data_IF_226007570280
#
_entry.id   IF_226007570280
#
_cell.length_a   1.000
_cell.length_b   1.000
_cell.length_c   1.000
_cell.angle_alpha   90.00
_cell.angle_beta   90.00
_cell.angle_gamma   90.00
#
_symmetry.space_group_name_H-M   'P 1'
#
loop_
_entity.id
_entity.type
_entity.pdbx_description
1 polymer ?
#
# COMPACT_ATOMS: atom_id res chain seq x y z
N UNK A 1 -6.42 24.84 5.12
CA UNK A 1 -4.54 24.41 5.68
C UNK A 1 -4.02 23.12 5.38
N UNK A 2 -4.59 22.68 5.95
CA UNK A 2 -4.07 21.24 5.98
C UNK A 2 -3.73 20.46 4.16
N UNK A 3 -4.79 20.49 2.98
CA UNK A 3 -4.39 20.14 2.00
C UNK A 3 -3.50 20.98 1.50
N UNK A 4 -3.06 22.55 1.69
CA UNK A 4 -1.91 23.28 1.31
C UNK A 4 -0.66 22.87 1.74
N UNK A 5 -0.49 22.24 2.89
CA UNK A 5 1.19 20.86 2.95
C UNK A 5 1.06 20.13 1.72
N UNK A 6 -0.52 19.30 1.85
CA UNK A 6 -0.24 18.02 1.11
C UNK A 6 -1.51 17.30 0.95
N UNK A 7 -1.58 16.80 -0.25
CA UNK A 7 -2.48 15.84 -0.71
C UNK A 7 -3.23 14.66 0.95
N UNK A 8 -2.27 14.37 1.08
CA UNK A 8 -2.24 13.18 1.97
C UNK A 8 -2.59 13.85 3.95
N UNK A 9 -2.30 15.40 3.89
CA UNK A 9 -2.24 15.68 5.21
C UNK A 9 -3.32 15.83 5.87
N UNK A 10 -4.42 15.35 5.35
CA UNK A 10 -5.95 16.12 5.46
C UNK A 10 -6.33 14.60 6.65
N UNK A 11 -5.90 13.29 6.09
CA UNK A 11 -6.27 12.02 6.56
C UNK A 11 -5.54 12.40 7.81
N UNK A 12 -4.21 12.44 8.48
CA UNK A 12 -3.53 12.30 9.58
C UNK A 12 -4.17 13.51 10.57
N UNK A 13 -5.41 14.29 9.93
CA UNK A 13 -5.91 15.08 11.03
C UNK A 13 -7.86 14.00 11.18
N UNK A 14 -7.74 13.09 10.83
CA UNK A 14 -9.39 12.24 10.84
C UNK A 14 -8.38 11.03 11.40
N UNK A 15 -8.04 10.40 10.86
CA UNK A 15 -7.16 9.16 11.05
C UNK A 15 -8.23 7.74 10.96
N UNK A 16 -7.80 7.04 10.93
CA UNK A 16 -8.56 5.76 11.56
C UNK A 16 -8.59 4.89 9.80
N UNK A 17 -9.84 4.37 9.09
CA UNK A 17 -10.75 4.33 7.68
C UNK A 17 -11.16 5.24 7.57
N UNK A 18 -10.29 5.73 6.35
CA UNK A 18 -11.23 6.96 5.56
C UNK A 18 -11.35 6.67 3.74
N UNK A 19 -12.03 7.52 3.14
CA UNK A 19 -12.18 7.46 1.74
C UNK A 19 -11.66 8.79 1.37
N UNK A 20 -10.73 8.76 0.54
CA UNK A 20 -10.08 10.35 0.11
C UNK A 20 -10.61 10.43 -1.46
N UNK A 21 -10.82 10.97 -1.57
CA UNK A 21 -11.48 11.76 -2.95
C UNK A 21 -11.02 13.08 -3.64
N UNK A 22 -11.20 13.67 -4.68
CA UNK A 22 -10.10 13.96 -5.56
C UNK A 22 -8.75 13.76 -5.56
N UNK A 23 -8.12 14.44 -5.14
CA UNK A 23 -6.10 14.00 -5.37
C UNK A 23 -5.98 13.59 -4.09
N UNK A 24 -6.53 13.07 -2.97
CA UNK A 24 -7.10 12.66 -2.07
C UNK A 24 -7.36 13.74 -0.43
N UNK A 25 -7.47 14.85 -0.62
CA UNK A 25 -7.55 16.26 0.37
C UNK A 25 -8.67 16.13 0.40
N UNK A 26 -9.47 15.29 0.06
CA UNK A 26 -11.21 15.04 0.58
C UNK A 26 -11.61 14.34 1.45
N UNK A 27 -10.84 14.15 2.51
CA UNK A 27 -11.14 12.65 3.72
C UNK A 27 -12.19 12.86 4.46
N UNK A 28 -13.41 11.55 3.63
CA UNK A 28 -14.51 10.93 4.86
C UNK A 28 -14.21 9.88 5.47
N UNK A 29 -14.78 10.12 6.78
CA UNK A 29 -14.47 8.97 7.64
C UNK A 29 -15.16 7.84 7.46
N UNK A 30 -14.75 6.32 7.54
CA UNK A 30 -15.58 5.74 7.24
C UNK A 30 -15.65 4.42 8.85
N UNK A 31 -16.17 3.36 9.14
CA UNK A 31 -15.83 2.34 9.85
C UNK A 31 -14.54 1.62 9.93
N UNK A 32 -13.59 1.65 11.38
CA UNK A 32 -12.66 1.58 11.41
C UNK A 32 -12.86 -0.18 10.85
N UNK A 33 -11.16 -0.30 10.14
CA UNK A 33 -10.99 -1.71 10.28
C UNK A 33 -10.52 -2.45 11.61
N UNK A 34 -10.72 -3.52 11.34
CA UNK A 34 -10.77 -4.80 12.42
C UNK A 34 -8.84 -4.93 12.77
N UNK A 35 -8.74 -4.97 13.89
CA UNK A 35 -6.56 -4.93 14.36
C UNK A 35 -6.31 -5.65 13.60
N UNK A 36 -5.91 -5.14 12.17
CA UNK A 36 -4.90 -6.17 11.61
C UNK A 36 -3.67 -5.55 11.50
N UNK A 37 -2.74 -6.87 11.16
CA UNK A 37 -1.08 -6.62 11.44
C UNK A 37 -0.95 -6.15 9.93
N UNK A 38 -0.08 -4.96 10.27
CA UNK A 38 0.93 -4.86 8.36
C UNK A 38 2.31 -4.94 8.48
N UNK A 39 3.09 -5.56 7.54
CA UNK A 39 4.67 -5.83 7.21
C UNK A 39 4.82 -4.54 6.37
N UNK A 40 5.50 -3.93 6.62
CA UNK A 40 5.95 -2.64 5.56
C UNK A 40 7.22 -3.35 4.83
N UNK A 41 7.77 -3.67 3.85
CA UNK A 41 8.63 -4.01 3.21
C UNK A 41 9.82 -2.82 2.79
N UNK A 42 10.28 -2.27 2.92
CA UNK A 42 11.28 -1.30 2.06
C UNK A 42 12.67 -1.60 1.38
N UNK A 43 12.52 -1.95 0.06
CA UNK A 43 13.62 -2.15 -0.72
C UNK A 43 14.63 -0.94 -0.12
N UNK A 44 15.83 -1.56 -0.47
CA UNK A 44 17.33 -0.17 -0.66
C UNK A 44 17.14 0.56 -1.59
N UNK A 45 16.00 1.26 -1.89
CA UNK A 45 16.04 2.21 -3.03
C UNK A 45 14.50 2.73 -3.44
N UNK A 46 14.84 4.11 -3.86
CA UNK A 46 13.62 4.56 -4.06
C UNK A 46 12.75 5.05 -5.59
N UNK A 47 11.81 4.67 -5.72
CA UNK A 47 10.89 5.24 -6.84
C UNK A 47 10.78 6.42 -7.08
N UNK A 48 11.17 7.32 -8.05
CA UNK A 48 10.30 8.48 -8.22
C UNK A 48 9.33 8.54 -8.57
N UNK A 49 8.07 9.32 -7.77
CA UNK A 49 6.73 9.51 -8.48
C UNK A 49 6.82 9.90 -9.73
N UNK A 50 7.28 10.96 -10.07
CA UNK A 50 7.65 11.37 -11.64
C UNK A 50 7.74 10.07 -12.86
N UNK A 51 8.64 9.79 -12.27
CA UNK A 51 9.18 8.27 -13.20
C UNK A 51 8.21 7.13 -12.99
N UNK A 52 7.82 6.90 -12.18
CA UNK A 52 6.72 6.41 -11.97
C UNK A 52 5.17 6.68 -12.87
N UNK A 53 4.81 8.01 -13.18
CA UNK A 53 3.59 8.36 -13.40
C UNK A 53 4.17 8.24 -15.25
N UNK A 54 5.41 8.94 -15.70
CA UNK A 54 5.53 8.45 -16.64
C UNK A 54 5.70 7.44 -17.27
N UNK A 55 6.37 6.21 -16.29
CA UNK A 55 6.30 4.84 -16.92
C UNK A 55 4.45 4.29 -16.95
N UNK A 56 3.67 5.03 -16.35
CA UNK A 56 1.74 4.77 -16.70
C UNK A 56 1.87 4.95 -17.93
N UNK A 57 2.23 6.10 -18.13
CA UNK A 57 1.55 7.11 -19.37
C UNK A 57 2.43 6.35 -20.70
N UNK A 58 3.72 6.04 -20.41
CA UNK A 58 4.03 4.91 -21.72
C UNK A 58 3.34 3.80 -21.79
N UNK A 59 2.94 3.49 -20.84
CA UNK A 59 2.01 1.85 -20.44
C UNK A 59 0.90 2.06 -21.73
N UNK A 60 -0.09 2.91 -21.35
CA UNK A 60 -1.11 3.45 -21.74
C UNK A 60 -0.96 3.84 -22.91
N UNK A 61 -0.15 4.59 -23.16
CA UNK A 61 0.12 4.69 -24.79
C UNK A 61 0.11 3.55 -25.57
N UNK A 62 0.68 2.76 -25.35
CA UNK A 62 0.93 1.07 -26.05
C UNK A 62 -0.04 0.43 -25.68
N UNK A 63 -0.86 0.65 -25.14
CA UNK A 63 -2.02 -0.89 -24.47
C UNK A 63 -3.15 0.52 -24.01
N UNK A 64 -3.57 1.33 -25.25
CA UNK A 64 -4.90 2.21 -24.96
C UNK A 64 -6.12 1.74 -24.60
N UNK A 65 -6.06 0.41 -24.57
CA UNK A 65 -7.91 -0.48 -24.60
C UNK A 65 -8.02 -1.97 -23.00
N UNK A 66 -6.81 -1.92 -22.81
CA UNK A 66 -6.90 -3.01 -21.37
C UNK A 66 -7.28 -2.75 -20.74
N UNK A 67 -8.77 -2.55 -21.22
CA UNK A 67 -9.27 -2.95 -19.51
C UNK A 67 -8.98 -4.16 -18.39
N UNK A 68 -8.04 -4.64 -18.28
CA UNK A 68 -7.36 -5.25 -17.82
C UNK A 68 -7.53 -5.17 -16.35
N UNK A 69 -8.66 -5.28 -15.62
CA UNK A 69 -8.31 -4.64 -14.41
C UNK A 69 -7.10 -5.52 -14.00
N UNK A 70 -6.16 -4.47 -13.20
CA UNK A 70 -4.61 -5.22 -12.59
C UNK A 70 -5.33 -5.29 -11.08
N UNK A 71 -5.79 -6.97 -11.23
CA UNK A 71 -6.25 -7.34 -9.84
C UNK A 71 -4.61 -7.86 -9.60
N UNK A 72 -3.65 -7.11 -9.71
CA UNK A 72 -2.78 -7.42 -9.17
C UNK A 72 -2.58 -7.01 -7.82
N UNK A 73 -3.93 -6.95 -7.25
CA UNK A 73 -3.87 -6.77 -5.78
C UNK A 73 -3.79 -8.43 -5.13
N UNK A 74 -3.66 -9.31 -4.74
CA UNK A 74 -3.70 -10.61 -4.09
C UNK A 74 -4.77 -10.21 -2.96
N UNK A 75 -5.99 -10.37 -2.87
CA UNK A 75 -6.94 -10.31 -1.65
C UNK A 75 -7.77 -8.89 -1.55
N UNK A 76 -8.42 -9.05 -0.72
CA UNK A 76 -9.54 -7.85 -0.55
C UNK A 76 -9.81 -7.63 1.28
N UNK A 77 -9.39 -6.53 1.57
CA UNK A 77 -9.93 -6.00 3.02
C UNK A 77 -11.14 -5.77 3.50
N UNK A 78 -11.57 -5.59 1.81
CA UNK A 78 -13.28 -5.54 2.48
C UNK A 78 -14.41 -6.35 1.95
N UNK A 79 -15.39 -6.63 1.71
CA UNK A 79 -16.14 -7.21 0.63
C UNK A 79 -16.36 -6.28 -0.41
N UNK A 80 -16.25 -6.72 -1.72
CA UNK A 80 -16.34 -5.82 -3.08
C UNK A 80 -15.33 -4.88 -3.29
N UNK A 81 -14.34 -4.72 -2.28
CA UNK A 81 -13.01 -3.71 -2.61
C UNK A 81 -11.94 -4.29 -3.05
N UNK A 82 -11.44 -4.51 -3.87
CA UNK A 82 -9.93 -4.93 -5.00
C UNK A 82 -9.28 -3.70 -4.64
N UNK A 83 -7.46 -3.68 -3.61
CA UNK A 83 -6.57 -3.00 -3.86
C UNK A 83 -6.34 -2.51 -5.50
N UNK A 84 -6.66 -1.48 -5.87
CA UNK A 84 -5.68 -1.13 -7.17
C UNK A 84 -4.94 -0.20 -7.45
N UNK A 85 -3.29 -0.31 -7.70
CA UNK A 85 -2.78 0.73 -7.66
C UNK A 85 -1.95 0.63 -9.32
N UNK A 86 -2.64 1.89 -9.62
CA UNK A 86 -2.02 1.33 -11.23
C UNK A 86 -0.73 1.74 -11.91
N UNK A 87 0.02 2.21 -10.73
CA UNK A 87 1.23 2.86 -10.49
C UNK A 87 2.08 1.71 -10.33
N UNK A 88 1.66 0.56 -9.85
CA UNK A 88 2.36 -0.88 -9.52
C UNK A 88 3.35 -1.51 -10.69
N UNK A 89 2.22 -1.97 -11.71
CA UNK A 89 2.46 -2.77 -12.98
C UNK A 89 3.81 -2.13 -13.68
N UNK A 90 3.68 -0.90 -13.74
CA UNK A 90 4.59 -0.47 -14.26
C UNK A 90 5.83 -0.27 -14.17
N UNK A 91 5.67 -0.18 -12.65
CA UNK A 91 6.74 0.07 -11.88
C UNK A 91 7.78 -1.06 -11.40
N UNK A 92 7.15 -2.27 -11.19
CA UNK A 92 6.95 -3.53 -11.44
C UNK A 92 7.74 -4.07 -12.27
N UNK A 93 6.92 -3.92 -13.48
CA UNK A 93 8.19 -4.40 -14.96
C UNK A 93 9.81 -3.43 -15.06
N UNK A 94 10.11 -2.88 -14.00
CA UNK A 94 11.30 -1.44 -14.46
C UNK A 94 12.28 -2.18 -12.74
N UNK A 95 11.45 -2.47 -11.78
CA UNK A 95 11.95 -3.43 -10.64
C UNK A 95 11.50 -4.18 -9.89
N UNK A 96 11.77 -5.39 -10.63
CA UNK A 96 11.32 -6.99 -10.49
C UNK A 96 11.58 -7.30 -9.08
N UNK A 97 12.28 -6.27 -8.18
CA UNK A 97 12.54 -7.12 -6.92
C UNK A 97 10.73 -6.59 -5.87
N UNK A 98 10.31 -5.15 -6.69
CA UNK A 98 8.81 -5.05 -5.68
C UNK A 98 7.72 -5.97 -6.12
N UNK A 99 7.85 -6.70 -6.96
CA UNK A 99 6.75 -7.92 -7.33
C UNK A 99 7.19 -9.05 -6.63
N UNK A 100 8.74 -9.47 -6.29
CA UNK A 100 9.17 -10.68 -5.78
C UNK A 100 8.85 -10.56 -4.31
N UNK A 101 8.60 -9.22 -3.66
CA UNK A 101 8.42 -8.69 -2.23
C UNK A 101 7.14 -9.24 -2.17
N UNK A 102 6.04 -8.48 -2.83
CA UNK A 102 4.97 -8.88 -3.02
C UNK A 102 4.67 -10.18 -2.72
N UNK A 103 4.89 -11.44 -3.61
CA UNK A 103 4.82 -12.13 -3.83
C UNK A 103 5.00 -13.29 -2.74
N UNK A 104 6.25 -12.77 -1.82
CA UNK A 104 6.55 -13.78 -0.34
C UNK A 104 5.52 -13.11 0.39
N UNK A 105 4.88 -12.06 0.53
CA UNK A 105 4.22 -11.58 1.80
C UNK A 105 2.90 -12.20 1.33
N UNK A 106 2.60 -12.48 0.30
CA UNK A 106 1.55 -13.07 -0.05
C UNK A 106 1.42 -14.76 0.09
N UNK A 107 2.53 -15.25 -0.32
CA UNK A 107 3.11 -17.07 0.33
C UNK A 107 3.00 -16.76 1.93
N UNK A 108 3.43 -16.26 2.31
CA UNK A 108 3.41 -15.96 3.54
C UNK A 108 2.11 -15.44 4.52
N UNK A 109 1.13 -15.85 3.86
CA UNK A 109 -0.32 -15.55 4.36
C UNK A 109 -0.61 -14.13 4.92
N UNK A 110 -0.45 -13.41 3.81
CA UNK A 110 -0.90 -11.87 3.97
C UNK A 110 -1.94 -12.04 2.71
N UNK A 111 -2.93 -11.10 3.67
CA UNK A 111 -4.54 -11.19 3.23
C UNK A 111 -4.61 -10.39 2.11
N UNK A 112 -3.95 -9.47 1.80
CA UNK A 112 -3.64 -8.72 0.94
C UNK A 112 -1.92 -8.37 0.89
N UNK A 113 -1.55 -7.97 -0.65
CA UNK A 113 -0.30 -7.58 -0.70
C UNK A 113 -0.04 -6.40 -1.95
N UNK A 114 0.31 -5.51 -1.39
CA UNK A 114 0.45 -4.50 -2.61
C UNK A 114 1.56 -3.32 -2.56
N UNK A 115 1.74 -2.83 -3.41
CA UNK A 115 2.85 -1.49 -4.00
C UNK A 115 2.22 -0.66 -2.94
N UNK A 116 3.06 0.49 -1.93
CA UNK A 116 2.49 1.75 -1.66
C UNK A 116 2.92 3.08 -2.48
N UNK A 117 1.68 3.52 -2.51
CA UNK A 117 1.93 4.89 -3.60
C UNK A 117 2.76 4.63 -4.76
N UNK A 118 3.70 5.22 -5.33
CA UNK A 118 4.83 5.08 -6.66
C UNK A 118 5.62 3.68 -6.04
N UNK A 119 5.60 3.31 -5.52
CA UNK A 119 6.91 2.46 -4.18
C UNK A 119 8.04 3.31 -4.27
N UNK A 120 8.73 2.60 -3.27
CA UNK A 120 9.16 1.16 -3.86
C UNK A 120 8.65 0.36 -2.75
N UNK A 121 8.07 0.80 -1.45
CA UNK A 121 7.74 0.56 -0.39
C UNK A 121 6.27 -0.45 -0.22
N UNK A 122 6.47 -2.02 0.13
CA UNK A 122 5.37 -2.82 -0.29
C UNK A 122 4.93 -3.06 1.08
N UNK A 123 3.35 -3.32 1.10
CA UNK A 123 2.97 -3.84 2.49
C UNK A 123 2.24 -5.12 2.21
N UNK A 124 2.09 -5.91 3.01
CA UNK A 124 1.13 -7.00 3.31
C UNK A 124 0.72 -7.08 4.57
N UNK A 125 -0.76 -7.72 4.45
CA UNK A 125 -1.52 -7.14 5.62
C UNK A 125 -1.95 -8.51 6.31
N UNK A 126 -1.97 -8.92 7.73
CA UNK A 126 -2.29 -10.19 8.30
C UNK A 126 -3.08 -9.90 9.55
N UNK A 127 -4.21 -11.58 9.78
CA UNK A 127 -4.81 -11.26 10.71
C UNK A 127 -4.22 -11.51 12.13
N UNK A 128 -2.65 -11.82 11.92
CA UNK A 128 -2.36 -11.90 13.59
C UNK A 128 -0.94 -11.60 13.33
N UNK A 129 -0.10 -11.44 14.87
CA UNK A 129 0.82 -10.76 14.92
C UNK A 129 2.32 -12.07 14.36
N UNK A 130 1.40 -13.57 14.89
CA UNK A 130 2.49 -14.66 13.87
C UNK A 130 2.97 -14.52 12.18
N UNK A 131 1.77 -14.37 11.97
CA UNK A 131 1.23 -14.07 10.77
C UNK A 131 2.55 -13.22 10.02
N UNK A 132 2.65 -11.55 10.65
CA UNK A 132 3.18 -10.76 10.66
C UNK A 132 4.46 -11.27 10.74
N UNK A 133 4.66 -10.94 11.77
CA UNK A 133 6.08 -12.08 11.92
C UNK A 133 6.75 -13.02 10.72
N UNK A 134 5.84 -13.55 10.49
CA UNK A 134 6.93 -14.58 9.38
C UNK A 134 6.60 -14.14 8.35
N UNK A 135 5.74 -13.23 7.44
CA UNK A 135 6.01 -12.46 6.75
C UNK A 135 7.32 -11.47 6.84
N UNK A 136 7.60 -10.83 7.52
CA UNK A 136 9.23 -10.15 7.87
C UNK A 136 10.14 -10.85 7.92
N UNK A 137 10.45 -11.34 8.62
CA UNK A 137 11.43 -13.04 8.63
C UNK A 137 11.45 -13.60 7.06
N UNK A 138 10.56 -13.73 6.19
CA UNK A 138 10.97 -14.20 4.83
C UNK A 138 11.60 -12.98 3.99
N UNK A 139 11.59 -11.83 4.44
CA UNK A 139 12.16 -10.62 3.47
C UNK A 139 13.04 -10.17 4.25
N UNK A 140 13.56 -10.19 5.21
CA UNK A 140 14.81 -10.11 5.85
C UNK A 140 15.52 -10.86 5.63
N UNK A 141 15.62 -11.97 5.08
CA UNK A 141 15.97 -13.31 4.56
C UNK A 141 16.84 -12.98 3.56
N UNK A 142 16.33 -12.08 2.48
CA UNK A 142 16.54 -11.78 1.06
C UNK A 142 17.01 -10.58 1.37
N UNK A 143 17.24 -9.72 2.24
CA UNK A 143 18.24 -8.66 2.51
C UNK A 143 17.10 -7.34 2.29
N UNK A 144 15.79 -7.24 2.30
CA UNK A 144 14.93 -6.42 2.51
C UNK A 144 14.76 -5.92 4.27
N UNK A 145 14.72 -4.60 3.93
CA UNK A 145 14.06 -4.63 5.39
C UNK A 145 12.82 -4.49 5.61
N UNK A 146 12.24 -4.81 6.61
CA UNK A 146 11.09 -5.17 7.26
C UNK A 146 10.47 -4.49 8.37
N UNK A 147 9.74 -3.84 8.71
CA UNK A 147 9.00 -3.42 9.53
C UNK A 147 7.13 -3.65 9.97
N UNK A 148 7.34 -4.86 11.43
CA UNK A 148 5.81 -4.57 11.50
C UNK A 148 5.30 -4.01 12.19
N UNK A 149 3.90 -3.60 11.76
CA UNK A 149 2.96 -2.30 12.46
C UNK A 149 1.61 -2.77 12.60
N UNK A 150 0.86 -2.50 13.64
CA UNK A 150 -0.93 -2.37 13.24
C UNK A 150 -1.41 -1.90 12.92
N UNK A 151 -2.90 -1.44 12.64
CA UNK A 151 -3.85 -1.22 11.80
C UNK A 151 -3.88 0.25 13.40
N UNK A 152 -4.33 1.45 12.82
CA UNK A 152 -4.63 2.39 14.42
C UNK A 152 -6.30 2.56 14.13
N UNK A 153 -7.03 2.30 15.04
CA UNK A 153 -8.42 2.68 15.03
C UNK A 153 -8.51 4.10 15.51
N UNK A 154 -8.89 5.44 14.74
CA UNK A 154 -9.57 6.58 14.88
C UNK A 154 -9.27 6.64 15.98
N UNK A 155 -9.85 6.64 16.98
CA UNK A 155 -9.66 6.83 18.70
C UNK A 155 -8.59 6.79 19.30
N UNK A 156 -7.92 6.22 18.44
CA UNK A 156 -6.06 6.17 19.02
C UNK A 156 -5.04 6.71 18.65
N UNK A 157 -5.39 6.91 17.18
CA UNK A 157 -5.00 8.65 15.90
C UNK A 157 -4.88 9.34 17.15
N UNK A 158 -6.37 9.91 17.25
CA UNK A 158 -6.50 11.44 17.94
C UNK A 158 -6.04 10.89 18.79
N UNK A 159 -5.79 10.57 20.08
CA UNK A 159 -4.78 10.47 21.40
C UNK A 159 -3.19 10.31 21.24
N UNK A 160 -3.18 10.10 20.21
CA UNK A 160 -1.22 10.49 19.74
C UNK A 160 -1.13 12.04 19.42
N UNK A 161 -2.24 12.44 19.27
CA UNK A 161 -1.61 14.48 18.79
C UNK A 161 -1.74 15.44 20.48
N UNK A 162 -1.79 14.38 21.50
CA UNK A 162 -1.38 15.55 22.69
C UNK A 162 -0.21 14.52 23.37
#
# INVERSE_FOLDING_TARGET
MAAQLGSDVPYFLIGGTSLGLGRGEEVYPLEDLPRLWVVLALPPFGVSTRDAYAWLDEKRLREPFSRESNETGSGSLFPHVTLVNDLEAPVVARHPVIGSVKERLAKSGALVAAMSGSGSAVFGVFRSAAGAARGARVLTSTGVRALTARFLPRRRAKALRY
#
